data_IF_678163227183
#
_entry.id   IF_678163227183
#
_cell.length_a   1.000
_cell.length_b   1.000
_cell.length_c   1.000
_cell.angle_alpha   90.00
_cell.angle_beta   90.00
_cell.angle_gamma   90.00
#
_symmetry.space_group_name_H-M   'P 1'
#
loop_
_entity.id
_entity.type
_entity.pdbx_description
1 polymer ?
#
# COMPACT_ATOMS: atom_id res chain seq x y z
N UNK A 1 -17.62 17.61 2.09
CA UNK A 1 -16.81 16.31 2.65
C UNK A 1 -17.41 15.33 1.66
N UNK A 2 -18.50 15.13 1.22
CA UNK A 2 -19.55 14.32 0.85
C UNK A 2 -18.22 14.20 -0.53
N UNK A 3 -17.55 15.47 -1.29
CA UNK A 3 -17.14 15.16 -2.51
C UNK A 3 -15.65 14.85 -2.80
N UNK A 4 -15.57 14.45 -1.70
CA UNK A 4 -13.73 14.00 -1.21
C UNK A 4 -13.72 12.82 -1.08
N UNK A 5 -14.48 11.78 -0.95
CA UNK A 5 -14.86 10.16 -0.93
C UNK A 5 -14.80 9.93 -2.25
N UNK A 6 -15.23 10.18 -3.54
CA UNK A 6 -15.36 10.32 -4.74
C UNK A 6 -14.26 9.65 -5.30
N UNK A 7 -13.12 10.69 -4.64
CA UNK A 7 -11.40 10.57 -4.87
C UNK A 7 -10.64 9.93 -4.36
N UNK A 8 -11.14 9.42 -2.57
CA UNK A 8 -10.76 8.21 -1.91
C UNK A 8 -10.70 6.43 -2.70
N UNK A 9 -9.36 6.72 -3.29
CA UNK A 9 -9.59 4.78 -3.48
C UNK A 9 -9.42 3.71 -2.34
N UNK A 10 -9.68 2.88 -3.41
CA UNK A 10 -10.20 1.62 -2.33
C UNK A 10 -8.76 1.11 -1.56
N UNK A 11 -8.67 0.96 0.12
CA UNK A 11 -7.72 0.36 0.81
C UNK A 11 -7.27 -0.86 0.27
N UNK A 12 -6.16 -0.98 -0.83
CA UNK A 12 -5.19 -2.02 -1.13
C UNK A 12 -4.86 -2.84 0.02
N UNK A 13 -4.70 -2.23 0.71
CA UNK A 13 -4.51 -3.46 2.00
C UNK A 13 -5.03 -4.45 2.97
N UNK A 14 -6.79 -3.76 2.74
CA UNK A 14 -7.45 -4.63 2.98
C UNK A 14 -7.92 -5.25 2.21
N UNK A 15 -8.44 -4.66 0.79
CA UNK A 15 -8.92 -5.90 -0.01
C UNK A 15 -7.64 -6.92 -0.95
N UNK A 16 -6.30 -6.38 -0.42
CA UNK A 16 -5.36 -7.84 -0.91
C UNK A 16 -5.51 -8.98 -0.07
N UNK A 17 -5.71 -8.71 1.53
CA UNK A 17 -6.15 -9.47 2.65
C UNK A 17 -7.39 -9.91 1.88
N UNK A 18 -8.34 -9.42 1.92
CA UNK A 18 -9.71 -10.18 1.87
C UNK A 18 -9.32 -10.99 0.71
N UNK A 19 -8.61 -10.59 -0.97
CA UNK A 19 -8.68 -11.69 -1.85
C UNK A 19 -8.11 -12.45 -1.63
N UNK A 20 -6.85 -12.60 -0.75
CA UNK A 20 -6.25 -13.93 -0.32
C UNK A 20 -6.93 -14.86 0.31
N UNK A 21 -7.87 -14.53 1.68
CA UNK A 21 -8.80 -15.11 2.03
C UNK A 21 -9.85 -15.89 1.11
N UNK A 22 -10.68 -15.07 -0.03
CA UNK A 22 -11.54 -15.97 -0.62
C UNK A 22 -10.99 -16.40 -1.49
N UNK A 23 -9.71 -16.57 -2.23
CA UNK A 23 -8.68 -17.16 -2.87
C UNK A 23 -8.36 -18.61 -2.26
N UNK A 24 -8.31 -18.44 -0.93
CA UNK A 24 -7.45 -19.55 -0.31
C UNK A 24 -8.79 -20.28 0.12
N UNK A 25 -10.11 -20.15 0.10
CA UNK A 25 -11.36 -20.74 0.22
C UNK A 25 -12.29 -20.76 -0.36
N UNK A 26 -11.87 -20.84 -1.85
CA UNK A 26 -12.66 -21.07 -3.05
C UNK A 26 -13.65 -20.00 -3.19
N UNK A 27 -13.65 -18.92 -2.57
CA UNK A 27 -14.81 -17.89 -2.69
C UNK A 27 -14.73 -17.02 -3.90
N UNK A 28 -15.78 -16.22 -4.30
CA UNK A 28 -15.49 -15.51 -5.95
C UNK A 28 -15.93 -14.41 -5.95
N UNK A 29 -16.59 -13.56 -4.45
CA UNK A 29 -16.55 -12.09 -4.22
C UNK A 29 -15.66 -11.04 -4.70
N UNK A 30 -14.38 -11.84 -3.98
CA UNK A 30 -13.05 -10.62 -4.84
C UNK A 30 -13.18 -10.67 -6.25
N UNK A 31 -13.32 -11.53 -7.14
CA UNK A 31 -12.97 -11.12 -8.37
C UNK A 31 -14.37 -10.54 -9.15
N UNK A 32 -15.85 -11.23 -8.34
CA UNK A 32 -16.61 -10.35 -8.99
C UNK A 32 -17.15 -8.67 -8.47
N UNK A 33 -16.17 -8.47 -7.21
CA UNK A 33 -16.02 -7.15 -6.72
C UNK A 33 -15.28 -6.19 -7.77
N UNK A 34 -14.11 -6.48 -8.21
CA UNK A 34 -13.17 -6.07 -8.41
C UNK A 34 -13.06 -6.12 -9.94
N UNK A 35 -14.13 -7.05 -11.10
CA UNK A 35 -14.83 -6.63 -12.17
C UNK A 35 -15.68 -5.25 -12.38
N UNK A 36 -16.46 -5.47 -10.86
CA UNK A 36 -17.44 -3.62 -11.38
C UNK A 36 -16.70 -2.60 -11.13
N UNK A 37 -14.83 -2.83 -10.68
CA UNK A 37 -14.52 -1.84 -10.07
C UNK A 37 -14.04 -0.41 -11.61
N UNK A 38 -14.24 0.45 -12.11
CA UNK A 38 -13.89 1.51 -13.10
C UNK A 38 -12.25 1.95 -13.36
N UNK A 39 -12.07 2.24 -11.87
CA UNK A 39 -10.64 2.59 -11.55
C UNK A 39 -10.24 1.53 -10.19
N UNK A 40 -8.96 1.00 -10.53
CA UNK A 40 -8.25 -0.02 -9.67
C UNK A 40 -7.23 0.59 -9.61
N UNK A 41 -6.00 0.79 -8.42
CA UNK A 41 -4.89 1.05 -8.46
C UNK A 41 -3.92 -0.43 -8.96
N UNK A 42 -2.60 0.37 -9.74
CA UNK A 42 -1.92 -1.04 -10.00
C UNK A 42 -1.87 -2.20 -8.94
N UNK A 43 -1.54 -2.20 -7.77
CA UNK A 43 -1.52 -3.58 -6.75
C UNK A 43 -3.33 -4.24 -6.97
N UNK A 44 -3.99 -3.38 -7.00
CA UNK A 44 -5.75 -4.28 -7.29
C UNK A 44 -5.93 -4.78 -8.72
N UNK A 45 -4.78 -4.04 -9.56
CA UNK A 45 -4.51 -4.57 -11.19
C UNK A 45 -4.25 -5.97 -10.96
N UNK A 46 -2.80 -5.92 -10.57
CA UNK A 46 -2.44 -7.45 -9.82
C UNK A 46 -3.08 -7.92 -9.53
N UNK A 47 -3.67 -7.98 -8.06
CA UNK A 47 -4.48 -8.97 -7.66
C UNK A 47 -5.66 -9.51 -8.39
N UNK A 48 -6.14 -8.75 -9.37
CA UNK A 48 -7.40 -9.27 -10.35
C UNK A 48 -6.77 -10.47 -10.94
N UNK A 49 -5.68 -9.70 -11.54
CA UNK A 49 -4.58 -10.97 -12.97
C UNK A 49 -4.27 -12.02 -12.03
N UNK A 50 -3.69 -11.94 -10.90
CA UNK A 50 -3.18 -13.18 -9.83
C UNK A 50 -4.20 -13.90 -9.62
N UNK A 51 -5.52 -13.32 -8.91
CA UNK A 51 -6.72 -14.36 -8.97
C UNK A 51 -7.21 -15.41 -9.85
N UNK A 52 -7.57 -14.50 -11.01
CA UNK A 52 -7.55 -15.33 -12.57
C UNK A 52 -6.85 -16.47 -12.56
N UNK A 53 -5.06 -16.15 -12.40
CA UNK A 53 -4.41 -16.92 -12.93
C UNK A 53 -4.18 -18.43 -11.95
N UNK A 54 -4.31 -17.79 -10.64
CA UNK A 54 -4.10 -18.78 -9.39
C UNK A 54 -4.27 -20.18 -10.11
N UNK A 55 -5.27 -20.71 -10.77
CA UNK A 55 -5.56 -22.17 -11.22
C UNK A 55 -5.31 -22.57 -12.35
N UNK A 56 -4.58 -21.50 -13.00
CA UNK A 56 -3.98 -22.05 -14.05
C UNK A 56 -2.66 -22.48 -14.10
N UNK A 57 -2.09 -22.90 -14.71
CA UNK A 57 -0.60 -23.66 -15.03
C UNK A 57 0.57 -22.62 -15.29
N UNK A 58 -0.31 -21.58 -15.56
CA UNK A 58 0.96 -20.23 -15.55
C UNK A 58 1.52 -19.54 -14.67
N UNK A 59 2.34 -19.11 -14.57
CA UNK A 59 2.78 -18.14 -13.70
C UNK A 59 2.16 -17.03 -13.59
N UNK A 60 2.03 -16.83 -12.42
CA UNK A 60 1.34 -15.55 -11.68
C UNK A 60 1.83 -14.00 -11.57
N UNK A 61 1.45 -13.43 -12.32
CA UNK A 61 1.46 -11.57 -12.68
C UNK A 61 1.09 -11.29 -11.50
N UNK A 62 2.43 -10.85 -10.99
CA UNK A 62 2.16 -10.02 -9.61
C UNK A 62 2.41 -8.53 -9.57
N UNK A 63 2.90 -8.12 -10.64
CA UNK A 63 3.00 -6.99 -11.00
C UNK A 63 4.46 -5.98 -9.92
N UNK A 64 4.26 -4.99 -9.80
CA UNK A 64 5.33 -4.34 -8.77
C UNK A 64 4.38 -4.44 -7.52
N UNK A 65 3.48 -5.52 -6.72
CA UNK A 65 2.85 -5.80 -5.89
C UNK A 65 3.91 -6.12 -4.60
N UNK A 66 4.48 -6.05 -3.60
CA UNK A 66 5.16 -6.74 -3.04
C UNK A 66 4.54 -7.64 -1.92
N UNK A 67 3.50 -6.93 -1.50
CA UNK A 67 2.54 -7.58 -0.54
C UNK A 67 2.17 -8.87 -1.20
N UNK A 68 1.74 -8.45 -2.47
CA UNK A 68 0.82 -9.92 -2.84
C UNK A 68 1.83 -11.01 -3.49
N UNK A 69 2.98 -10.33 -3.80
CA UNK A 69 3.95 -11.36 -4.18
C UNK A 69 4.45 -11.98 -3.21
N UNK A 70 4.55 -11.58 -1.79
CA UNK A 70 4.77 -12.18 -0.46
C UNK A 70 3.64 -13.22 -0.32
N UNK A 71 2.57 -12.97 -0.09
CA UNK A 71 1.18 -13.25 0.11
C UNK A 71 1.12 -14.53 -0.35
N UNK A 72 0.99 -14.29 -1.97
CA UNK A 72 0.60 -15.42 -2.63
C UNK A 72 1.74 -16.81 -2.80
N UNK A 73 3.18 -16.43 -2.55
CA UNK A 73 4.24 -17.20 -3.05
C UNK A 73 4.17 -18.14 -1.91
N UNK A 74 3.90 -17.45 -0.24
CA UNK A 74 4.07 -18.00 0.93
C UNK A 74 2.26 -18.68 0.82
N UNK A 75 1.46 -18.65 0.73
CA UNK A 75 0.03 -19.37 -0.02
C UNK A 75 0.86 -20.73 -0.80
N UNK A 76 1.57 -20.01 -1.79
CA UNK A 76 1.96 -21.41 -2.60
C UNK A 76 2.69 -22.63 -1.95
N UNK A 77 3.44 -22.10 -1.16
CA UNK A 77 4.83 -23.03 -0.36
C UNK A 77 3.89 -23.78 0.89
N UNK A 78 2.84 -23.04 1.29
CA UNK A 78 2.20 -23.48 2.19
C UNK A 78 1.01 -24.76 1.49
N UNK A 79 0.51 -24.39 0.34
CA UNK A 79 -0.15 -25.50 -0.19
C UNK A 79 0.13 -26.59 -1.04
N UNK A 80 1.61 -26.43 -0.85
CA UNK A 80 2.67 -27.18 -1.91
C UNK A 80 2.24 -27.14 -3.19
N UNK A 81 2.11 -26.01 -4.15
CA UNK A 81 1.98 -25.66 -5.35
C UNK A 81 2.88 -24.80 -6.75
N UNK A 82 3.98 -24.85 -5.64
CA UNK A 82 4.99 -24.33 -6.02
C UNK A 82 4.96 -23.80 -7.77
N UNK A 83 4.21 -22.40 -7.48
CA UNK A 83 4.16 -21.47 -8.21
C UNK A 83 4.82 -20.61 -8.36
N UNK A 84 5.23 -20.50 -9.93
CA UNK A 84 6.25 -19.26 -10.34
C UNK A 84 5.72 -18.03 -10.56
N UNK A 85 6.18 -16.86 -10.23
CA UNK A 85 5.86 -15.87 -10.54
C UNK A 85 6.80 -14.84 -11.11
N UNK A 86 5.90 -13.82 -12.09
CA UNK A 86 6.61 -12.52 -12.76
C UNK A 86 6.61 -11.40 -12.02
N UNK A 87 7.44 -10.84 -12.12
CA UNK A 87 8.01 -9.54 -11.11
C UNK A 87 8.12 -8.63 -12.39
N UNK A 88 7.55 -6.93 -11.85
CA UNK A 88 7.76 -6.25 -13.06
C UNK A 88 8.54 -5.20 -11.97
N UNK A 89 9.04 -4.19 -12.60
CA UNK A 89 9.85 -3.08 -12.77
C UNK A 89 10.71 -3.02 -11.48
N UNK A 90 10.84 -2.30 -10.20
CA UNK A 90 11.37 -2.30 -8.70
C UNK A 90 11.47 -3.73 -8.44
N UNK A 91 10.25 -4.21 -8.37
CA UNK A 91 10.38 -5.46 -8.21
C UNK A 91 11.13 -6.96 -8.30
N UNK A 92 11.61 -6.50 -9.57
CA UNK A 92 12.57 -7.28 -10.09
C UNK A 92 13.63 -7.41 -9.31
N UNK A 93 14.10 -6.66 -8.99
CA UNK A 93 15.84 -6.27 -8.39
C UNK A 93 15.28 -6.33 -6.28
N UNK A 94 14.16 -6.07 -5.83
CA UNK A 94 13.83 -6.38 -4.72
C UNK A 94 14.59 -7.48 -4.32
N UNK A 95 15.65 -7.18 -2.85
CA UNK A 95 16.34 -9.05 -2.26
C UNK A 95 14.87 -9.09 -1.16
N UNK A 96 14.23 -10.31 -1.67
CA UNK A 96 12.88 -10.84 -0.94
C UNK A 96 13.67 -12.37 -0.55
N UNK A 97 13.06 -12.49 0.41
CA UNK A 97 12.97 -14.00 1.31
C UNK A 97 12.51 -14.97 -0.12
N UNK A 98 13.63 -15.95 -0.20
CA UNK A 98 13.46 -17.34 -1.03
C UNK A 98 13.58 -18.75 -0.52
N UNK A 99 12.98 -18.73 1.29
CA UNK A 99 12.99 -19.74 1.98
C UNK A 99 11.53 -20.25 2.14
N UNK A 100 11.24 -21.39 1.14
CA UNK A 100 9.52 -22.07 1.44
C UNK A 100 9.96 -22.68 3.00
N UNK A 101 11.00 -22.83 4.12
CA UNK A 101 11.04 -23.55 5.46
C UNK A 101 10.35 -22.15 6.27
N UNK A 102 10.02 -21.12 6.15
CA UNK A 102 9.36 -19.88 6.51
C UNK A 102 7.85 -20.39 6.76
N UNK A 103 7.51 -21.21 5.92
CA UNK A 103 6.06 -22.07 6.54
C UNK A 103 5.39 -22.18 7.62
N UNK A 104 6.58 -22.58 8.71
CA UNK A 104 6.87 -22.90 9.72
C UNK A 104 7.42 -22.37 10.91
N UNK A 105 7.97 -21.07 10.38
CA UNK A 105 8.29 -20.29 11.76
C UNK A 105 7.48 -19.24 11.95
N UNK A 106 7.16 -19.02 13.41
CA UNK A 106 6.86 -18.17 14.69
C UNK A 106 6.57 -16.76 13.75
N UNK A 107 5.70 -16.04 14.04
CA UNK A 107 5.59 -14.56 14.21
C UNK A 107 6.51 -13.65 14.13
N UNK A 108 7.42 -14.30 15.66
CA UNK A 108 8.67 -13.19 15.57
C UNK A 108 9.77 -13.43 14.49
N UNK A 109 9.63 -14.53 14.59
CA UNK A 109 10.83 -14.75 13.10
C UNK A 109 10.80 -14.45 12.33
N UNK A 110 9.31 -14.50 11.68
CA UNK A 110 8.49 -13.55 10.27
C UNK A 110 8.91 -12.03 10.22
N UNK A 111 8.25 -11.69 11.54
CA UNK A 111 8.60 -10.04 11.45
C UNK A 111 10.10 -9.73 11.54
N UNK A 112 11.26 -11.22 11.55
CA UNK A 112 12.75 -10.45 11.34
C UNK A 112 12.70 -10.11 9.31
N UNK A 113 12.29 -10.59 8.48
CA UNK A 113 12.57 -10.61 7.44
C UNK A 113 12.61 -9.51 6.57
N UNK A 114 13.56 -9.42 5.28
CA UNK A 114 13.14 -8.63 4.41
C UNK A 114 13.29 -7.17 4.87
N UNK A 115 13.84 -6.99 5.53
CA UNK A 115 13.83 -5.13 6.58
C UNK A 115 12.93 -5.23 7.66
N UNK A 116 12.47 -6.20 8.63
CA UNK A 116 11.67 -6.19 9.36
C UNK A 116 10.11 -5.96 8.92
N UNK A 117 10.11 -6.32 7.49
CA UNK A 117 8.46 -6.47 6.91
C UNK A 117 7.26 -7.23 7.33
N UNK A 118 6.04 -6.56 7.85
CA UNK A 118 5.02 -7.71 8.17
C UNK A 118 4.17 -8.44 7.40
N UNK A 119 5.00 -8.37 5.89
CA UNK A 119 4.13 -9.15 4.89
C UNK A 119 4.29 -10.20 5.28
N UNK A 120 5.22 -10.94 5.54
CA UNK A 120 4.79 -12.55 5.81
C UNK A 120 4.23 -13.31 6.98
N UNK A 121 4.64 -12.29 7.93
CA UNK A 121 3.70 -12.82 9.39
C UNK A 121 2.18 -12.77 9.04
N UNK A 122 1.96 -11.85 8.22
CA UNK A 122 0.69 -11.59 7.89
C UNK A 122 0.31 -12.46 6.52
N UNK A 123 0.99 -13.34 6.25
CA UNK A 123 0.67 -14.38 4.88
C UNK A 123 0.37 -15.64 5.87
N UNK A 124 1.21 -15.86 7.25
CA UNK A 124 1.50 -17.04 7.68
C UNK A 124 -0.25 -16.52 8.84
N UNK A 125 -0.98 -15.47 9.10
CA UNK A 125 -1.74 -15.06 9.86
C UNK A 125 -3.23 -15.76 8.32
N UNK A 126 -3.26 -15.14 7.35
CA UNK A 126 -4.15 -15.41 6.66
C UNK A 126 -4.17 -16.34 6.43
N UNK A 127 -3.51 -17.49 6.33
CA UNK A 127 -3.58 -18.99 6.46
C UNK A 127 -3.75 -20.20 7.66
N UNK A 128 -4.19 -19.56 8.80
CA UNK A 128 -4.83 -20.11 9.69
C UNK A 128 -3.49 -20.37 10.75
N UNK A 129 -2.06 -19.06 11.48
CA UNK A 129 -1.63 -19.21 12.17
C UNK A 129 -2.02 -18.00 13.08
N UNK A 130 -2.41 -19.05 14.11
CA UNK A 130 -3.33 -18.33 15.28
C UNK A 130 -2.31 -17.63 16.44
N UNK A 131 -1.05 -17.43 16.13
CA UNK A 131 -0.28 -16.35 16.99
C UNK A 131 -0.54 -15.77 17.30
N UNK A 132 -0.51 -14.87 18.51
CA UNK A 132 -0.73 -13.47 18.57
C UNK A 132 0.23 -12.85 19.00
N UNK A 133 0.79 -11.89 18.81
CA UNK A 133 1.84 -10.24 19.08
C UNK A 133 1.25 -9.61 19.83
N UNK A 134 1.17 -9.11 20.77
CA UNK A 134 0.69 -8.18 21.72
C UNK A 134 0.97 -6.90 20.90
N UNK A 135 0.98 -5.68 20.95
CA UNK A 135 0.84 -4.50 19.99
C UNK A 135 1.47 -4.83 19.13
N UNK A 136 0.85 -5.41 17.74
CA UNK A 136 1.36 -6.13 16.42
C UNK A 136 1.87 -4.69 15.53
N UNK A 137 2.81 -4.96 14.84
CA UNK A 137 2.86 -3.94 13.74
C UNK A 137 1.91 -3.38 12.79
N UNK A 138 1.48 -2.04 12.75
CA UNK A 138 0.14 -1.79 12.07
C UNK A 138 -0.79 -2.52 11.01
N UNK A 139 0.41 -2.86 9.86
CA UNK A 139 -0.23 -3.99 8.85
C UNK A 139 -0.64 -5.10 9.24
N UNK A 140 0.05 -5.99 10.07
CA UNK A 140 -0.49 -6.90 10.96
C UNK A 140 -1.76 -6.68 11.77
N UNK A 141 -2.01 -5.69 12.35
CA UNK A 141 -2.97 -5.37 12.76
C UNK A 141 -3.93 -5.26 11.77
N UNK A 142 -4.08 -4.71 10.97
CA UNK A 142 -4.87 -5.13 9.34
C UNK A 142 -5.46 -6.31 9.23
N UNK A 143 -4.43 -7.17 9.47
CA UNK A 143 -3.98 -8.73 8.85
C UNK A 143 -5.73 -8.85 9.46
N UNK A 144 -5.13 -9.39 10.87
CA UNK A 144 -5.98 -9.34 12.16
C UNK A 144 -8.32 -9.20 12.19
N UNK A 145 -7.65 -7.73 11.68
CA UNK A 145 -8.73 -7.04 11.71
C UNK A 145 -9.73 -7.90 9.96
N UNK A 146 -9.29 -7.92 9.12
CA UNK A 146 -9.56 -8.47 7.43
C UNK A 146 -9.36 -9.97 7.87
N UNK A 147 -9.35 -10.77 8.74
CA UNK A 147 -9.82 -11.85 9.17
C UNK A 147 -11.24 -12.32 10.06
N UNK A 148 -11.10 -11.30 10.63
CA UNK A 148 -12.57 -11.17 11.99
C UNK A 148 -13.10 -10.83 11.20
N UNK A 149 -13.58 -9.61 9.96
CA UNK A 149 -14.23 -9.00 9.52
C UNK A 149 -15.08 -10.47 8.63
N UNK A 150 -14.33 -11.06 7.43
CA UNK A 150 -14.33 -12.01 6.78
C UNK A 150 -15.44 -13.48 7.16
N UNK A 151 -14.63 -13.52 8.67
CA UNK A 151 -14.91 -14.72 9.77
C UNK A 151 -16.43 -14.18 9.79
N UNK A 152 -16.74 -13.36 10.50
CA UNK A 152 -18.33 -12.32 10.51
C UNK A 152 -19.28 -12.41 9.64
N UNK A 153 -18.64 -12.10 8.35
CA UNK A 153 -19.60 -11.52 7.23
C UNK A 153 -19.62 -13.53 6.67
N UNK A 154 -18.76 -14.20 6.64
CA UNK A 154 -19.29 -15.81 6.34
C UNK A 154 -20.25 -16.52 7.38
N UNK A 155 -19.44 -16.45 8.71
CA UNK A 155 -20.74 -16.70 9.69
C UNK A 155 -22.22 -16.58 9.02
N UNK A 156 -22.35 -15.02 8.88
CA UNK A 156 -23.74 -14.39 8.44
C UNK A 156 -24.16 -14.78 7.16
N UNK A 157 -23.21 -15.76 6.06
CA UNK A 157 -23.31 -15.90 4.94
C UNK A 157 -23.27 -14.52 4.05
N UNK A 158 -23.21 -13.50 4.07
CA UNK A 158 -22.66 -12.43 3.58
C UNK A 158 -21.14 -12.75 3.09
N UNK A 159 -21.21 -11.59 1.93
CA UNK A 159 -20.22 -11.07 1.43
C UNK A 159 -19.31 -10.21 2.18
N UNK A 160 -17.91 -9.96 2.52
CA UNK A 160 -17.07 -8.76 2.99
C UNK A 160 -17.55 -7.65 2.38
N UNK A 161 -16.66 -6.47 3.28
CA UNK A 161 -17.29 -5.22 2.32
C UNK A 161 -16.06 -4.21 2.50
N UNK A 162 -15.90 -3.76 0.91
CA UNK A 162 -14.75 -2.86 0.98
C UNK A 162 -14.53 -1.76 1.94
N UNK A 163 -13.61 -1.40 2.08
CA UNK A 163 -12.91 0.13 2.67
C UNK A 163 -12.27 0.68 1.66
N UNK A 164 -11.98 2.07 2.25
CA UNK A 164 -11.41 3.29 1.59
C UNK A 164 -10.32 3.62 2.06
N UNK A 165 -8.92 3.92 1.77
CA UNK A 165 -7.93 3.96 2.50
C UNK A 165 -8.16 5.22 3.22
N UNK A 166 -8.07 5.02 4.52
CA UNK A 166 -8.06 6.13 5.72
C UNK A 166 -6.34 7.13 5.92
N UNK A 167 -5.48 6.30 5.18
CA UNK A 167 -4.16 6.73 5.25
C UNK A 167 -4.70 8.21 3.86
N UNK A 168 -4.89 8.07 2.68
CA UNK A 168 -5.05 8.78 1.61
C UNK A 168 -6.19 10.03 2.22
N UNK A 169 -7.37 9.48 3.13
CA UNK A 169 -8.28 9.96 3.20
C UNK A 169 -7.95 10.92 4.24
N UNK A 170 -6.73 10.81 5.26
CA UNK A 170 -6.32 11.98 6.32
C UNK A 170 -5.64 12.85 5.51
N UNK A 171 -4.93 12.04 4.45
CA UNK A 171 -3.43 13.17 4.23
C UNK A 171 -4.70 14.35 3.12
N UNK A 172 -5.29 13.86 2.24
CA UNK A 172 -6.40 14.70 1.52
C UNK A 172 -7.28 15.39 2.31
N UNK A 173 -7.97 15.07 3.74
CA UNK A 173 -8.57 16.27 4.67
C UNK A 173 -7.45 17.42 4.96
N UNK A 174 -6.62 16.91 5.23
CA UNK A 174 -5.71 17.93 5.84
C UNK A 174 -4.72 18.73 5.08
N UNK A 175 -4.78 18.73 3.93
CA UNK A 175 -4.73 18.94 2.48
C UNK A 175 -5.81 20.16 2.39
N UNK A 176 -6.83 19.49 2.34
CA UNK A 176 -7.86 20.53 2.05
C UNK A 176 -8.04 21.34 3.15
N UNK A 177 -7.95 21.04 4.35
CA UNK A 177 -8.02 22.26 5.27
C UNK A 177 -7.25 23.18 5.58
N UNK A 178 -5.78 22.71 4.92
CA UNK A 178 -4.68 23.96 4.73
C UNK A 178 -4.96 24.82 3.57
N UNK A 179 -5.83 24.22 2.91
CA UNK A 179 -6.13 25.43 1.45
C UNK A 179 -6.98 26.50 1.99
N UNK A 180 -8.11 25.78 3.10
CA UNK A 180 -9.22 26.50 3.35
C UNK A 180 -8.34 27.46 4.68
N UNK A 181 -8.13 27.06 5.66
CA UNK A 181 -7.45 28.34 6.95
C UNK A 181 -6.27 28.77 6.68
N UNK A 182 -5.49 28.03 5.59
CA UNK A 182 -3.98 28.38 5.80
C UNK A 182 -3.17 27.48 6.90
N UNK A 183 -3.76 26.77 8.11
CA UNK A 183 -3.37 25.56 9.00
C UNK A 183 -3.13 24.22 8.60
N UNK A 184 -2.28 23.82 8.90
CA UNK A 184 -1.96 21.93 8.86
C UNK A 184 -1.94 21.74 10.03
N UNK A 185 -3.22 20.65 10.67
CA UNK A 185 -3.31 20.00 11.74
C UNK A 185 -3.44 18.21 11.32
N UNK A 186 -2.25 17.43 11.28
CA UNK A 186 -1.99 16.40 10.70
C UNK A 186 -0.37 15.62 11.72
N UNK A 187 -1.09 14.81 12.56
CA UNK A 187 0.12 13.49 12.83
C UNK A 187 -0.16 12.31 11.89
N UNK A 188 1.33 11.86 12.00
CA UNK A 188 1.88 10.90 11.03
C UNK A 188 1.73 9.69 11.47
N UNK A 189 1.10 8.57 11.41
CA UNK A 189 0.77 7.48 12.05
C UNK A 189 1.53 6.08 11.59
N UNK A 190 1.88 6.14 10.33
CA UNK A 190 2.56 4.87 9.90
C UNK A 190 3.98 5.86 8.85
N UNK A 191 4.47 4.83 8.07
CA UNK A 191 5.57 5.12 7.09
C UNK A 191 4.91 5.73 5.82
N UNK A 192 3.28 5.12 5.67
CA UNK A 192 3.15 6.18 4.20
C UNK A 192 2.51 7.56 4.71
N UNK A 193 3.15 8.25 6.29
CA UNK A 193 2.27 9.01 6.33
C UNK A 193 3.45 10.43 5.92
N UNK A 194 4.43 9.54 5.89
CA UNK A 194 6.00 10.88 6.09
C UNK A 194 6.31 11.62 5.01
N UNK A 195 6.55 11.21 3.70
CA UNK A 195 6.14 11.78 2.47
C UNK A 195 5.61 13.51 2.65
N UNK A 196 4.26 13.01 3.13
CA UNK A 196 3.59 13.75 3.35
C UNK A 196 3.35 14.97 4.67
N UNK A 197 3.62 14.70 5.73
CA UNK A 197 4.54 15.00 6.77
C UNK A 197 5.58 15.71 6.56
N UNK A 198 6.32 15.24 6.03
CA UNK A 198 7.78 16.01 5.73
C UNK A 198 7.79 17.44 4.52
N UNK A 199 6.65 16.83 3.62
CA UNK A 199 6.57 18.02 2.30
C UNK A 199 5.82 19.43 3.40
N UNK A 200 5.39 19.07 3.97
CA UNK A 200 4.87 20.08 4.89
C UNK A 200 5.57 20.95 6.19
N UNK A 201 6.38 19.92 6.71
CA UNK A 201 7.64 20.16 7.17
C UNK A 201 6.83 20.34 9.56
N UNK A 202 6.32 19.09 8.93
CA UNK A 202 5.58 17.96 10.40
C UNK A 202 6.30 17.62 10.97
N UNK A 203 7.52 16.89 10.37
CA UNK A 203 8.19 15.80 10.79
C UNK A 203 9.96 16.23 9.72
N UNK A 204 10.79 15.98 10.72
CA UNK A 204 12.12 16.04 10.32
C UNK A 204 12.69 14.53 9.54
N UNK A 205 13.58 14.73 8.32
CA UNK A 205 14.30 13.38 8.18
C UNK A 205 14.63 12.39 9.45
N UNK A 206 15.62 13.04 10.16
CA UNK A 206 15.88 12.26 11.38
C UNK A 206 14.53 11.97 12.00
N UNK A 207 13.98 12.36 12.68
CA UNK A 207 12.57 11.68 13.59
C UNK A 207 11.98 10.51 12.52
N UNK A 208 11.89 10.30 11.25
CA UNK A 208 11.45 9.75 10.11
C UNK A 208 11.96 8.88 10.26
N UNK A 209 13.01 8.70 10.27
CA UNK A 209 14.19 7.67 10.51
C UNK A 209 14.24 6.57 11.59
N UNK A 210 13.79 7.53 12.72
CA UNK A 210 13.78 7.07 14.09
C UNK A 210 12.76 5.92 14.42
N UNK A 211 11.29 6.99 13.84
CA UNK A 211 10.32 6.10 13.68
C UNK A 211 10.01 4.85 13.12
N UNK A 212 10.25 5.18 11.80
CA UNK A 212 10.12 4.57 10.78
C UNK A 212 11.56 3.61 9.63
N UNK A 213 12.11 3.21 10.36
CA UNK A 213 13.67 2.62 9.99
C UNK A 213 13.37 1.91 8.50
N UNK A 214 11.90 1.76 8.30
CA UNK A 214 11.46 1.48 6.90
C UNK A 214 12.10 1.81 5.42
N UNK A 215 11.86 3.52 5.70
CA UNK A 215 11.84 4.62 4.92
C UNK A 215 13.13 4.38 3.89
N UNK A 216 14.15 3.43 4.76
CA UNK A 216 15.50 3.61 3.43
C UNK A 216 14.89 2.54 2.61
N UNK A 217 14.74 1.35 3.48
CA UNK A 217 14.54 0.03 2.44
C UNK A 217 13.59 -0.27 1.73
N UNK A 218 12.42 0.18 1.68
CA UNK A 218 11.12 -0.06 1.18
C UNK A 218 10.71 -0.33 0.11
N UNK A 219 10.52 0.72 -0.84
CA UNK A 219 10.33 0.63 -2.61
C UNK A 219 11.43 1.83 -3.10
N UNK A 220 12.21 2.89 -2.20
CA UNK A 220 13.04 3.80 -2.83
C UNK A 220 13.23 4.07 -0.97
N UNK A 221 14.78 4.68 -1.12
CA UNK A 221 15.18 5.73 0.14
C UNK A 221 14.17 6.97 0.02
N UNK A 222 13.13 6.57 0.72
CA UNK A 222 12.18 8.20 0.61
C UNK A 222 12.75 9.02 1.97
N UNK A 223 13.54 8.69 2.40
CA UNK A 223 14.47 9.93 3.26
C UNK A 223 15.10 11.17 2.02
N UNK A 224 16.05 9.77 0.93
CA UNK A 224 16.80 10.99 0.16
C UNK A 224 15.86 11.31 -0.86
N UNK A 225 14.54 10.36 -1.37
CA UNK A 225 13.98 11.09 -2.42
C UNK A 225 12.91 12.52 -2.35
N UNK A 226 12.90 12.44 -0.73
CA UNK A 226 12.00 13.57 -0.45
C UNK A 226 12.89 14.81 -0.69
N UNK A 227 13.68 14.57 0.38
CA UNK A 227 14.76 15.89 0.37
C UNK A 227 15.08 16.23 -0.73
N UNK A 228 15.35 15.37 -1.91
CA UNK A 228 16.24 15.72 -3.45
C UNK A 228 14.99 16.20 -4.02
N UNK A 229 13.63 16.12 -3.73
CA UNK A 229 12.19 16.38 -4.21
C UNK A 229 11.71 17.67 -3.88
N UNK A 230 12.27 18.14 -2.76
CA UNK A 230 12.08 19.35 -1.89
C UNK A 230 12.67 20.38 -2.96
N UNK A 231 14.15 19.88 -2.75
CA UNK A 231 15.26 21.17 -3.32
C UNK A 231 14.63 21.07 -5.07
N UNK A 232 14.33 20.17 -5.56
CA UNK A 232 14.24 20.22 -6.89
C UNK A 232 13.25 21.63 -7.36
N UNK A 233 11.96 21.12 -6.45
CA UNK A 233 10.80 22.10 -6.11
C UNK A 233 11.07 23.36 -6.12
N UNK A 234 12.28 23.98 -4.68
CA UNK A 234 12.57 25.05 -4.98
C UNK A 234 13.33 25.41 -5.23
N UNK A 235 14.04 24.76 -6.28
CA UNK A 235 14.95 24.88 -8.15
C UNK A 235 14.47 25.49 -8.52
N UNK A 236 13.08 25.04 -8.89
CA UNK A 236 12.01 25.23 -10.08
C UNK A 236 12.51 23.83 -11.52
N UNK A 237 13.08 22.89 -10.61
CA UNK A 237 12.95 21.43 -11.58
C UNK A 237 12.63 20.58 -11.49
N UNK A 238 12.53 19.70 -12.50
CA UNK A 238 11.64 19.07 -12.74
C UNK A 238 11.64 17.86 -11.67
N UNK A 239 10.91 17.14 -11.45
CA UNK A 239 10.57 16.58 -10.31
C UNK A 239 10.82 14.72 -10.48
N UNK A 240 11.86 14.01 -10.58
CA UNK A 240 12.11 13.20 -11.17
C UNK A 240 11.84 11.56 -10.21
N UNK A 241 11.35 11.99 -9.29
CA UNK A 241 11.09 10.43 -8.22
C UNK A 241 9.68 10.02 -8.80
N UNK A 242 10.47 8.59 -8.53
CA UNK A 242 9.29 7.68 -9.56
C UNK A 242 8.27 6.88 -8.13
N UNK A 243 8.83 7.38 -7.09
CA UNK A 243 7.73 6.96 -5.56
C UNK A 243 6.67 7.88 -5.42
N UNK A 244 5.42 7.19 -5.32
CA UNK A 244 4.14 7.42 -5.73
C UNK A 244 4.01 7.90 -4.47
N UNK A 245 4.43 8.17 -3.45
CA UNK A 245 3.99 9.15 -1.95
C UNK A 245 5.13 10.35 -2.19
N UNK A 246 6.28 10.45 -2.67
CA UNK A 246 6.90 11.47 -2.76
C UNK A 246 6.23 12.34 -3.30
N UNK A 247 5.85 11.67 -5.62
CA UNK A 247 4.73 12.73 -6.24
C UNK A 247 3.88 13.14 -5.61
N UNK A 248 3.00 12.67 -4.95
CA UNK A 248 1.93 13.18 -4.08
C UNK A 248 2.31 13.77 -3.47
N UNK A 249 3.06 13.73 -2.51
CA UNK A 249 3.07 14.92 -1.35
C UNK A 249 3.40 16.75 -1.75
N UNK A 250 4.45 16.50 -3.02
CA UNK A 250 5.44 17.53 -3.32
C UNK A 250 4.10 18.24 -4.64
N UNK A 251 3.53 17.55 -5.06
CA UNK A 251 1.94 18.12 -5.66
C UNK A 251 1.01 18.67 -5.00
N UNK A 252 1.14 18.20 -3.92
CA UNK A 252 0.10 18.93 -2.95
C UNK A 252 0.90 20.47 -2.07
N UNK A 253 2.24 20.13 -1.78
CA UNK A 253 2.61 21.33 -1.46
C UNK A 253 3.32 22.05 -2.33
N UNK A 254 3.03 21.88 -3.48
CA UNK A 254 3.33 22.64 -4.24
C UNK A 254 2.12 23.81 -5.05
N UNK A 255 0.60 22.93 -4.84
CA UNK A 255 -0.15 23.99 -4.84
C UNK A 255 -0.25 24.45 -3.82
N UNK A 256 -0.23 24.44 -2.37
CA UNK A 256 -0.53 24.65 -1.39
C UNK A 256 0.37 26.01 -1.25
N UNK A 257 1.34 26.12 -1.57
CA UNK A 257 2.39 27.58 -2.08
C UNK A 257 2.37 28.05 -3.18
N UNK A 258 1.50 27.69 -4.10
CA UNK A 258 1.15 28.27 -5.54
C UNK A 258 2.75 28.33 -6.12
N UNK A 259 3.00 27.11 -6.17
CA UNK A 259 4.33 27.23 -7.29
C UNK A 259 3.61 26.25 -8.45
N UNK A 260 4.58 26.42 -9.85
CA UNK A 260 4.19 25.56 -10.60
C UNK A 260 5.25 24.55 -10.81
N UNK A 261 5.03 23.04 -10.83
CA UNK A 261 6.17 22.13 -10.40
C UNK A 261 5.75 21.28 -11.82
N UNK A 262 6.91 20.43 -12.54
CA UNK A 262 6.91 19.73 -13.64
C UNK A 262 7.43 18.39 -12.68
N UNK A 263 6.16 17.44 -13.43
CA UNK A 263 6.82 15.81 -12.68
C UNK A 263 6.64 14.58 -14.04
N UNK A 264 8.06 14.35 -14.00
CA UNK A 264 8.55 13.38 -15.09
C UNK A 264 8.08 12.38 -15.36
N UNK A 265 7.33 11.75 -13.86
CA UNK A 265 6.60 10.61 -13.98
C UNK A 265 4.96 10.77 -12.93
N UNK A 266 4.16 11.33 -13.49
CA UNK A 266 3.39 11.81 -13.01
C UNK A 266 2.08 10.33 -12.92
N UNK A 267 2.33 9.15 -13.84
CA UNK A 267 1.60 8.53 -13.48
C UNK A 267 1.43 7.20 -12.72
N UNK A 268 2.67 7.46 -11.76
CA UNK A 268 3.24 6.68 -10.58
C UNK A 268 2.42 6.64 -9.73
N UNK A 269 1.30 7.79 -9.55
CA UNK A 269 0.79 7.70 -8.59
C UNK A 269 -0.35 7.06 -8.50
N UNK A 270 -0.53 6.16 -9.59
CA UNK A 270 -2.05 4.98 -9.65
C UNK A 270 -1.69 3.96 -9.24
N UNK A 271 -0.21 3.65 -8.34
CA UNK A 271 0.17 2.83 -7.40
C UNK A 271 -0.90 2.56 -6.38
N UNK A 272 -0.99 3.75 -5.67
CA UNK A 272 -2.31 4.65 -4.88
C UNK A 272 -3.14 4.96 -4.70
N UNK A 273 -3.38 5.91 -5.79
CA UNK A 273 -4.63 6.58 -5.95
C UNK A 273 -4.81 6.98 -7.56
N UNK A 274 -5.04 6.10 -8.24
CA UNK A 274 -5.28 6.66 -9.55
C UNK A 274 -6.17 7.78 -9.81
N UNK A 275 -7.29 8.48 -9.23
CA UNK A 275 -7.58 10.03 -8.83
C UNK A 275 -7.24 10.71 -8.38
N UNK A 276 -6.10 10.65 -8.41
CA UNK A 276 -5.09 11.57 -7.26
C UNK A 276 -5.05 12.92 -8.82
N UNK A 277 -4.79 13.03 -9.47
CA UNK A 277 -4.77 14.26 -10.42
C UNK A 277 -6.00 15.22 -10.36
N UNK A 278 -7.43 14.22 -10.63
CA UNK A 278 -8.53 14.79 -10.18
C UNK A 278 -8.87 15.40 -9.20
N UNK A 279 -8.04 14.83 -8.19
CA UNK A 279 -8.25 15.53 -6.77
C UNK A 279 -7.54 16.93 -6.47
N UNK A 280 -6.13 16.89 -7.21
CA UNK A 280 -5.47 17.86 -6.95
C UNK A 280 -6.53 18.83 -7.94
N UNK A 281 -6.96 18.69 -8.99
CA UNK A 281 -7.76 19.64 -10.03
C UNK A 281 -8.66 20.08 -9.08
N UNK A 282 -9.83 19.31 -8.84
CA UNK A 282 -10.97 20.03 -7.91
C UNK A 282 -10.50 20.69 -6.73
N UNK A 283 -9.45 20.78 -5.97
CA UNK A 283 -9.09 21.57 -5.08
C UNK A 283 -8.91 22.87 -5.33
N UNK A 284 -9.79 23.83 -5.06
CA UNK A 284 -9.70 25.12 -5.11
C UNK A 284 -9.33 25.73 -3.37
#
# INVERSE_FOLDING_TARGET
>A
MEEINRFIPLDKSWIIRIGVLDLVNGYRDIIDFLNKQERLSDDLLALKTAIIEWNKKKQINVGESGTLYRFLKFTSWKLGLNKGFIKHLTLKNRKICDNPEIISWNLRQLLELDNKTSQWASASVLLGNTEKIENPPFKLQITYDAIHHWKSQREKKLSWEPKYDETIKNQALAFINLLKTGGINFQPQQPEDYCFARAFNLITPEEGEEKWSSLRFHESDRIKEMEKSIQQMHNNEIIDSKDHRVVQAIAMSSKAKNKSVKFEFPECVNKSWPQFWDFIEGCN
#
